data_IF_390676744081
#
_entry.id   IF_390676744081
#
_cell.length_a   1.000
_cell.length_b   1.000
_cell.length_c   1.000
_cell.angle_alpha   90.00
_cell.angle_beta   90.00
_cell.angle_gamma   90.00
#
_symmetry.space_group_name_H-M   'P 1'
#
loop_
_entity.id
_entity.type
_entity.pdbx_description
1 polymer ?
#
# COMPACT_ATOMS: atom_id res chain seq x y z
N UNK A 1 -28.76 -117.62 2.44
CA UNK A 1 -28.37 -115.98 2.34
C UNK A 1 -28.61 -115.92 1.16
N UNK A 2 -29.70 -114.87 1.13
CA UNK A 2 -30.15 -114.05 -0.48
C UNK A 2 -31.70 -114.13 -0.07
N UNK A 3 -32.18 -112.84 -0.04
CA UNK A 3 -34.17 -112.37 0.16
C UNK A 3 -33.95 -111.02 0.87
N UNK A 4 -32.90 -110.98 2.13
CA UNK A 4 -33.49 -109.51 2.89
C UNK A 4 -32.59 -108.71 2.63
N UNK A 5 -31.61 -108.08 1.30
CA UNK A 5 -30.72 -107.00 0.94
C UNK A 5 -32.07 -107.14 -0.15
N UNK A 6 -33.32 -107.11 -0.53
CA UNK A 6 -34.09 -106.14 -2.12
C UNK A 6 -35.10 -105.60 -1.03
N UNK A 7 -35.56 -105.18 0.08
CA UNK A 7 -36.22 -104.33 0.98
C UNK A 7 -35.74 -103.36 1.37
N UNK A 8 -34.60 -103.14 1.88
CA UNK A 8 -33.95 -102.22 2.67
C UNK A 8 -33.42 -101.07 1.77
N UNK A 9 -33.16 -101.18 0.07
CA UNK A 9 -32.71 -100.47 -0.49
C UNK A 9 -34.05 -99.03 -1.31
N UNK A 10 -35.00 -99.77 -1.08
CA UNK A 10 -36.36 -99.06 -1.46
C UNK A 10 -36.67 -98.01 -0.20
N UNK A 11 -37.15 -97.85 0.75
CA UNK A 11 -36.71 -96.99 1.75
C UNK A 11 -36.24 -95.73 2.23
N UNK A 12 -34.60 -95.92 2.26
CA UNK A 12 -33.52 -95.47 2.13
C UNK A 12 -33.64 -93.49 0.82
N UNK A 13 -33.87 -94.46 0.10
CA UNK A 13 -34.00 -93.93 -1.16
C UNK A 13 -34.83 -92.18 -1.22
N UNK A 14 -35.66 -92.40 -0.62
CA UNK A 14 -37.05 -91.27 -0.48
C UNK A 14 -36.45 -90.55 0.56
N UNK A 15 -35.87 -90.66 1.90
CA UNK A 15 -35.59 -89.81 3.14
C UNK A 15 -34.46 -88.85 2.48
N UNK A 16 -34.03 -89.26 1.92
CA UNK A 16 -32.21 -88.34 1.21
C UNK A 16 -32.59 -87.61 0.27
N UNK A 17 -33.71 -87.69 -0.41
CA UNK A 17 -33.99 -86.32 -1.71
C UNK A 17 -34.68 -85.11 -0.99
N UNK A 18 -35.61 -85.10 0.17
CA UNK A 18 -36.29 -84.62 0.82
C UNK A 18 -35.13 -83.13 1.82
N UNK A 19 -34.06 -84.39 2.11
CA UNK A 19 -33.01 -83.40 2.88
C UNK A 19 -32.34 -82.21 2.68
N UNK A 20 -31.34 -83.19 1.43
CA UNK A 20 -30.79 -82.71 0.07
C UNK A 20 -31.12 -81.21 -0.26
N UNK A 21 -32.29 -81.54 -0.46
CA UNK A 21 -32.86 -80.13 -1.18
C UNK A 21 -33.65 -79.01 0.03
N UNK A 22 -33.64 -79.59 0.76
CA UNK A 22 -34.16 -78.68 1.91
C UNK A 22 -33.13 -77.99 2.69
N UNK A 23 -31.64 -78.86 2.70
CA UNK A 23 -30.64 -78.06 3.13
C UNK A 23 -29.87 -77.32 1.84
N UNK A 24 -29.48 -77.83 0.64
CA UNK A 24 -29.66 -77.06 -0.48
C UNK A 24 -30.48 -75.56 -0.74
N UNK A 25 -31.37 -75.45 -0.63
CA UNK A 25 -32.12 -74.56 -0.57
C UNK A 25 -32.08 -73.36 0.41
N UNK A 26 -31.99 -74.20 1.82
CA UNK A 26 -31.83 -73.02 2.84
C UNK A 26 -30.28 -72.41 3.32
N UNK A 27 -28.95 -73.19 2.50
CA UNK A 27 -27.90 -72.79 2.39
C UNK A 27 -27.54 -72.05 0.89
N UNK A 28 -28.68 -72.24 0.12
CA UNK A 28 -28.26 -71.19 -1.08
C UNK A 28 -28.74 -69.86 -0.88
N UNK A 29 -30.02 -69.86 0.03
CA UNK A 29 -30.87 -68.80 0.72
C UNK A 29 -29.93 -68.01 1.57
N UNK A 30 -29.37 -68.70 2.24
CA UNK A 30 -28.04 -68.29 3.37
C UNK A 30 -26.88 -67.43 2.30
N UNK A 31 -26.32 -68.31 1.31
CA UNK A 31 -25.52 -67.71 0.94
C UNK A 31 -25.83 -66.56 0.10
N UNK A 32 -26.53 -66.44 -0.66
CA UNK A 32 -27.27 -65.05 -1.34
C UNK A 32 -27.51 -63.72 -0.18
N UNK A 33 -28.09 -64.24 1.07
CA UNK A 33 -27.84 -63.07 2.15
C UNK A 33 -26.48 -62.57 2.35
N UNK A 34 -25.59 -63.50 2.29
CA UNK A 34 -24.28 -63.35 3.28
C UNK A 34 -23.29 -62.97 1.46
N UNK A 35 -23.85 -62.80 0.42
CA UNK A 35 -23.62 -62.32 -0.38
C UNK A 35 -23.79 -60.61 -0.51
N UNK A 36 -25.24 -60.40 -0.44
CA UNK A 36 -25.84 -59.62 -0.42
C UNK A 36 -24.95 -58.82 0.78
N UNK A 37 -25.04 -59.17 2.05
CA UNK A 37 -24.47 -58.08 3.22
C UNK A 37 -23.24 -58.13 2.59
N UNK A 38 -22.43 -58.98 1.73
CA UNK A 38 -21.00 -58.46 1.13
C UNK A 38 -20.72 -57.58 0.49
N UNK A 39 -21.63 -57.38 -0.06
CA UNK A 39 -21.95 -56.05 -1.37
C UNK A 39 -22.31 -55.12 -0.34
N UNK A 40 -23.38 -55.19 0.04
CA UNK A 40 -23.73 -53.77 0.88
C UNK A 40 -22.50 -53.50 2.14
N UNK A 41 -21.43 -54.14 2.39
CA UNK A 41 -20.09 -53.75 3.37
C UNK A 41 -19.12 -53.32 1.96
N UNK A 42 -19.29 -53.94 0.66
CA UNK A 42 -17.73 -53.20 -0.08
C UNK A 42 -18.38 -52.35 -0.48
N UNK A 43 -19.98 -51.98 -0.86
CA UNK A 43 -20.13 -50.55 -1.25
C UNK A 43 -20.03 -49.27 -0.11
N UNK A 44 -20.08 -49.84 1.26
CA UNK A 44 -20.18 -48.82 2.28
C UNK A 44 -18.72 -48.90 2.80
N UNK A 45 -17.81 -49.71 2.13
CA UNK A 45 -15.99 -49.07 2.55
C UNK A 45 -15.98 -48.60 1.19
N UNK A 46 -16.25 -48.48 -0.05
CA UNK A 46 -15.58 -47.69 -0.70
C UNK A 46 -16.45 -46.73 -0.88
N UNK A 47 -18.01 -46.06 -0.29
CA UNK A 47 -18.27 -44.73 -0.10
C UNK A 47 -17.46 -44.57 1.23
N UNK A 48 -16.83 -45.04 2.15
CA UNK A 48 -15.83 -44.53 3.33
C UNK A 48 -15.07 -44.22 2.89
N UNK A 49 -14.33 -44.76 1.74
CA UNK A 49 -12.74 -44.94 1.16
C UNK A 49 -12.58 -43.46 0.38
N UNK A 50 -14.23 -43.30 -0.15
CA UNK A 50 -14.20 -41.90 -1.04
C UNK A 50 -14.29 -40.77 -0.37
N UNK A 51 -15.21 -40.77 0.67
CA UNK A 51 -15.35 -40.01 1.99
C UNK A 51 -13.88 -39.47 2.26
N UNK A 52 -13.30 -40.08 3.18
CA UNK A 52 -11.87 -40.11 3.61
C UNK A 52 -10.60 -38.96 2.39
N UNK A 53 -11.03 -40.17 1.26
CA UNK A 53 -10.50 -38.81 -0.41
C UNK A 53 -10.74 -37.26 -0.13
N UNK A 54 -12.10 -37.44 -0.11
CA UNK A 54 -12.42 -35.83 -0.35
C UNK A 54 -12.13 -35.23 1.44
N UNK A 55 -12.02 -35.80 2.24
CA UNK A 55 -11.63 -35.50 3.88
C UNK A 55 -10.08 -34.41 3.73
N UNK A 56 -8.74 -35.89 3.35
CA UNK A 56 -7.63 -35.46 2.64
C UNK A 56 -7.82 -34.49 2.08
N UNK A 57 -8.25 -33.99 0.39
CA UNK A 57 -8.22 -32.86 -0.25
C UNK A 57 -8.96 -31.80 0.37
N UNK A 58 -9.82 -31.69 1.17
CA UNK A 58 -10.13 -30.31 1.75
C UNK A 58 -9.09 -30.35 2.85
N UNK A 59 -8.77 -31.36 3.76
CA UNK A 59 -7.90 -30.73 4.82
C UNK A 59 -6.55 -30.09 3.80
N UNK A 60 -6.14 -30.54 2.44
CA UNK A 60 -4.77 -30.04 1.55
C UNK A 60 -5.26 -28.60 1.48
N UNK A 61 -6.37 -28.39 0.99
CA UNK A 61 -6.73 -27.19 0.28
C UNK A 61 -6.98 -26.21 1.90
N UNK A 62 -7.04 -26.16 2.67
CA UNK A 62 -7.44 -25.86 4.12
C UNK A 62 -6.02 -25.26 4.56
N UNK A 63 -5.33 -26.10 4.08
CA UNK A 63 -3.83 -26.09 4.25
C UNK A 63 -3.11 -24.58 3.61
N UNK A 64 -3.30 -24.77 2.32
CA UNK A 64 -3.09 -23.66 1.65
C UNK A 64 -3.26 -22.51 1.53
N UNK A 65 -4.42 -23.03 1.98
CA UNK A 65 -5.71 -21.58 2.52
C UNK A 65 -4.80 -20.75 3.75
N UNK A 66 -4.48 -21.77 4.65
CA UNK A 66 -3.70 -21.29 5.78
C UNK A 66 -2.23 -20.69 5.47
N UNK A 67 -1.53 -21.37 4.86
CA UNK A 67 -0.21 -20.63 4.56
C UNK A 67 -0.47 -19.53 3.38
N UNK A 68 -1.03 -19.20 2.59
CA UNK A 68 -1.61 -17.92 1.77
C UNK A 68 -2.08 -17.01 2.86
N UNK A 69 -3.02 -17.05 3.84
CA UNK A 69 -3.23 -16.31 4.80
C UNK A 69 -2.04 -15.70 5.79
N UNK A 70 -1.13 -17.00 5.95
CA UNK A 70 -0.25 -16.53 6.47
C UNK A 70 1.04 -15.48 5.73
N UNK A 71 1.36 -15.49 4.60
CA UNK A 71 1.84 -15.06 4.20
C UNK A 71 1.38 -13.55 3.64
N UNK A 72 0.06 -13.39 3.40
CA UNK A 72 -0.51 -12.20 3.24
C UNK A 72 -0.02 -11.50 4.77
N UNK A 73 -0.42 -11.93 5.94
CA UNK A 73 -0.13 -11.23 7.42
C UNK A 73 1.10 -10.63 7.17
N UNK A 74 2.56 -11.61 6.98
CA UNK A 74 3.49 -11.27 6.97
C UNK A 74 4.09 -10.24 6.11
N UNK A 75 3.07 -9.79 4.98
CA UNK A 75 2.87 -8.61 4.25
C UNK A 75 2.52 -7.69 4.40
N UNK A 76 1.03 -7.83 5.22
CA UNK A 76 0.95 -6.39 5.79
C UNK A 76 1.37 -5.92 6.89
N UNK A 77 2.22 -6.91 7.96
CA UNK A 77 2.80 -6.56 8.95
C UNK A 77 4.07 -5.39 8.24
N UNK A 78 4.55 -6.20 6.94
CA UNK A 78 6.04 -5.63 6.55
C UNK A 78 5.88 -3.94 6.03
N UNK A 79 4.27 -4.07 5.53
CA UNK A 79 3.40 -2.56 5.08
C UNK A 79 3.53 -1.67 6.89
N UNK A 80 2.82 -2.37 7.77
CA UNK A 80 2.41 -1.34 8.91
C UNK A 80 3.97 -0.71 9.29
N UNK A 81 4.76 -2.03 9.48
CA UNK A 81 6.17 -1.26 10.11
C UNK A 81 6.92 -0.46 9.25
N UNK A 82 6.75 -0.15 8.04
CA UNK A 82 7.19 0.92 6.51
C UNK A 82 6.05 1.78 6.84
N UNK A 83 5.70 2.26 7.63
CA UNK A 83 4.45 2.92 7.30
C UNK A 83 4.67 3.70 8.89
N UNK A 84 4.72 3.11 9.95
CA UNK A 84 5.27 3.24 11.30
C UNK A 84 6.70 3.92 11.58
N UNK A 85 7.25 3.54 11.12
CA UNK A 85 8.83 4.07 10.34
C UNK A 85 8.76 5.65 10.05
N UNK A 86 7.94 5.62 9.01
CA UNK A 86 7.70 6.76 7.86
C UNK A 86 6.57 7.66 9.13
N UNK A 87 5.70 7.14 9.66
CA UNK A 87 5.18 7.97 10.96
C UNK A 87 5.86 8.92 11.94
N UNK A 88 6.86 7.95 12.30
CA UNK A 88 7.90 8.32 13.23
C UNK A 88 8.88 8.98 13.44
N UNK A 89 9.03 8.93 11.59
CA UNK A 89 10.56 9.56 11.56
C UNK A 89 10.52 11.68 11.63
N UNK A 90 12.10 11.72 12.39
CA UNK A 90 12.13 12.48 12.73
C UNK A 90 12.60 12.82 11.54
N UNK A 91 12.59 14.63 10.50
CA UNK A 91 13.27 15.38 9.49
C UNK A 91 13.12 16.60 10.08
N UNK A 92 14.18 17.25 10.12
CA UNK A 92 14.52 18.47 10.81
C UNK A 92 14.80 19.26 9.20
N UNK A 93 13.86 19.58 8.73
CA UNK A 93 13.96 20.92 7.17
C UNK A 93 13.46 21.89 7.51
N UNK A 94 13.53 22.86 7.37
CA UNK A 94 13.24 24.11 7.32
C UNK A 94 13.74 25.31 6.11
N UNK A 95 12.62 25.98 5.54
CA UNK A 95 12.67 26.70 4.56
C UNK A 95 12.99 28.09 5.41
N UNK A 96 13.57 29.03 5.11
CA UNK A 96 14.05 30.37 5.26
C UNK A 96 14.66 30.97 3.99
N UNK A 97 12.96 32.35 3.47
CA UNK A 97 13.38 32.31 2.52
C UNK A 97 14.07 34.45 2.83
N UNK A 98 14.71 34.75 1.86
CA UNK A 98 15.34 36.11 1.93
C UNK A 98 15.27 36.52 0.65
N UNK A 99 15.62 37.48 0.51
CA UNK A 99 16.23 38.37 -0.74
C UNK A 99 17.62 38.40 -0.40
N UNK A 100 18.25 38.06 -1.24
CA UNK A 100 20.00 38.32 -1.80
C UNK A 100 20.27 39.83 -2.50
N UNK A 101 19.14 39.88 -3.42
CA UNK A 101 19.26 41.40 -4.00
C UNK A 101 18.17 41.32 -5.00
N UNK A 102 18.17 42.44 -4.85
CA UNK A 102 16.72 43.24 -6.37
C UNK A 102 16.73 41.95 -7.05
N UNK A 103 15.34 41.28 -6.93
CA UNK A 103 15.44 40.50 -8.39
C UNK A 103 15.93 39.43 -8.06
N UNK A 104 16.68 38.83 -7.36
CA UNK A 104 17.17 37.48 -6.81
C UNK A 104 16.57 37.12 -5.21
N UNK A 105 15.70 36.08 -5.47
CA UNK A 105 15.74 35.45 -3.93
C UNK A 105 15.79 34.35 -3.65
N UNK A 106 16.20 33.73 -2.52
CA UNK A 106 16.91 32.64 -1.91
C UNK A 106 15.91 31.59 -0.66
N UNK A 107 15.81 30.75 -1.11
CA UNK A 107 15.74 29.56 -0.10
C UNK A 107 15.80 28.74 0.40
N UNK A 108 16.96 29.13 1.74
CA UNK A 108 17.28 28.23 2.39
C UNK A 108 16.86 27.05 3.02
N UNK A 109 17.58 25.60 3.23
CA UNK A 109 17.76 25.15 4.01
C UNK A 109 18.43 25.31 5.86
N UNK A 110 17.61 26.01 6.69
CA UNK A 110 18.23 25.83 7.77
C UNK A 110 18.17 25.04 8.78
N UNK A 111 17.42 23.82 8.40
CA UNK A 111 17.37 22.91 9.11
C UNK A 111 18.86 21.90 9.35
N UNK A 112 18.55 20.49 9.76
CA UNK A 112 19.87 19.82 9.99
C UNK A 112 19.72 18.79 9.34
N UNK A 113 18.45 18.27 8.37
CA UNK A 113 19.10 17.42 7.57
C UNK A 113 18.71 17.87 6.25
N UNK A 114 19.29 17.10 5.20
CA UNK A 114 18.95 16.94 3.83
C UNK A 114 17.57 16.87 3.14
N UNK A 115 17.03 18.00 2.65
CA UNK A 115 15.67 18.05 1.84
C UNK A 115 15.69 17.05 0.43
N UNK A 116 15.03 15.88 0.32
CA UNK A 116 15.50 15.00 -1.28
C UNK A 116 14.38 15.38 -1.76
N UNK A 117 14.30 15.05 -3.46
CA UNK A 117 13.33 15.63 -4.64
C UNK A 117 12.78 17.21 -3.87
N UNK A 118 13.45 17.88 -4.17
CA UNK A 118 12.83 19.21 -3.46
C UNK A 118 12.11 19.57 -4.52
N UNK A 119 11.16 20.32 -4.78
CA UNK A 119 10.62 21.16 -5.86
C UNK A 119 9.96 22.67 -5.23
N UNK A 120 10.43 23.38 -5.13
CA UNK A 120 10.15 24.88 -5.38
C UNK A 120 9.44 26.10 -6.16
N UNK A 121 8.77 26.78 -5.68
CA UNK A 121 8.01 27.82 -6.05
C UNK A 121 8.25 28.83 -5.49
N UNK A 122 8.80 30.17 -6.30
CA UNK A 122 8.59 31.18 -5.20
C UNK A 122 7.67 32.47 -6.21
N UNK A 123 6.29 33.19 -6.22
CA UNK A 123 5.56 34.09 -6.24
C UNK A 123 5.86 34.99 -5.96
N UNK A 124 6.13 36.32 -6.56
CA UNK A 124 6.41 37.98 -6.27
C UNK A 124 5.28 38.46 -7.10
N UNK A 125 4.48 38.94 -6.50
CA UNK A 125 3.04 40.19 -6.67
C UNK A 125 2.42 39.12 -8.35
N UNK A 126 2.37 37.75 -8.23
CA UNK A 126 2.25 37.47 -10.05
C UNK A 126 2.89 36.66 -10.62
N UNK A 127 4.43 36.92 -10.51
CA UNK A 127 5.69 36.86 -11.17
C UNK A 127 5.81 35.34 -10.26
N UNK A 128 5.99 34.11 -11.04
CA UNK A 128 6.10 32.75 -10.20
C UNK A 128 7.58 32.59 -10.90
N UNK A 129 8.57 31.75 -9.95
CA UNK A 129 9.85 31.49 -10.11
C UNK A 129 9.59 30.44 -9.55
N UNK A 130 10.41 28.98 -10.76
CA UNK A 130 10.10 27.60 -10.24
C UNK A 130 11.71 26.81 -10.12
N UNK A 131 11.90 25.58 -9.40
CA UNK A 131 12.96 24.99 -9.16
C UNK A 131 12.76 23.37 -8.75
N UNK A 132 13.17 22.79 -9.58
CA UNK A 132 13.54 21.59 -9.14
C UNK A 132 14.91 20.91 -9.27
N UNK A 133 15.07 20.17 -7.62
CA UNK A 133 16.41 19.44 -7.78
C UNK A 133 16.44 18.15 -7.28
N UNK A 134 17.31 17.21 -7.28
CA UNK A 134 17.46 15.97 -6.22
C UNK A 134 17.42 15.77 -4.98
N UNK A 135 18.23 16.89 -4.12
CA UNK A 135 18.48 17.10 -2.80
C UNK A 135 19.06 18.55 -2.57
N UNK A 136 18.60 19.00 -1.51
CA UNK A 136 19.35 20.25 -0.81
C UNK A 136 19.62 19.80 0.73
N UNK A 137 21.23 20.02 0.67
CA UNK A 137 21.99 19.66 2.18
C UNK A 137 21.43 21.24 3.09
N UNK A 138 21.97 20.53 4.76
CA UNK A 138 21.58 21.60 5.19
C UNK A 138 22.49 22.65 5.19
N UNK A 139 21.83 23.85 5.23
CA UNK A 139 22.75 25.10 4.89
C UNK A 139 22.78 25.57 3.34
N UNK A 140 22.40 24.67 2.33
CA UNK A 140 22.07 24.44 1.17
C UNK A 140 21.11 25.17 0.88
N UNK A 141 20.95 26.42 -0.67
CA UNK A 141 19.78 26.99 -0.87
C UNK A 141 19.33 27.14 -2.31
N UNK A 142 18.44 27.31 -2.51
CA UNK A 142 17.61 27.59 -4.18
C UNK A 142 17.66 29.08 -4.43
N UNK A 143 18.54 29.63 -5.90
CA UNK A 143 18.09 30.96 -6.04
C UNK A 143 17.07 31.11 -6.96
N UNK A 144 16.19 31.88 -7.22
CA UNK A 144 14.93 32.09 -8.00
C UNK A 144 15.26 33.95 -8.64
N UNK A 145 15.50 33.52 -10.09
CA UNK A 145 15.55 34.64 -10.80
C UNK A 145 13.68 35.74 -11.05
N UNK A 146 13.41 37.03 -10.77
CA UNK A 146 12.32 37.44 -10.39
C UNK A 146 12.83 38.67 -11.11
N UNK A 147 13.04 39.03 -12.84
CA UNK A 147 13.39 40.10 -13.42
C UNK A 147 12.39 41.35 -13.10
N UNK A 148 10.80 40.46 -12.57
CA UNK A 148 9.40 41.31 -12.53
C UNK A 148 9.47 42.61 -11.25
N UNK A 149 10.31 41.39 -9.85
CA UNK A 149 10.01 42.49 -8.95
C UNK A 149 11.52 43.40 -9.17
N UNK A 150 12.55 43.19 -9.92
CA UNK A 150 13.93 44.04 -10.26
C UNK A 150 13.37 45.27 -10.74
N UNK A 151 12.99 45.25 -11.71
CA UNK A 151 12.38 46.15 -12.67
C UNK A 151 11.26 46.79 -11.89
N UNK A 152 10.38 46.14 -11.03
CA UNK A 152 9.56 47.31 -9.87
C UNK A 152 10.60 47.98 -9.00
N UNK A 153 11.35 47.52 -8.13
CA UNK A 153 12.15 47.93 -7.27
C UNK A 153 13.36 49.35 -8.07
N UNK A 154 13.57 48.47 -8.99
CA UNK A 154 14.12 50.03 -10.26
C UNK A 154 13.34 51.23 -10.12
N UNK A 155 12.16 51.11 -10.45
CA UNK A 155 11.10 52.02 -10.48
C UNK A 155 11.17 52.89 -9.23
N UNK A 156 10.52 51.99 -8.01
CA UNK A 156 10.30 52.97 -6.66
C UNK A 156 11.61 53.48 -6.24
N UNK A 157 12.85 53.12 -6.60
CA UNK A 157 14.23 53.90 -6.02
C UNK A 157 14.09 55.33 -7.62
N UNK A 158 13.79 54.92 -8.44
CA UNK A 158 14.46 56.15 -9.26
C UNK A 158 12.81 57.56 -8.78
N UNK A 159 11.52 56.97 -8.14
CA UNK A 159 10.68 58.03 -7.76
C UNK A 159 11.19 58.45 -6.24
N UNK A 160 11.49 57.79 -5.34
CA UNK A 160 12.02 58.21 -4.34
C UNK A 160 13.33 59.65 -4.70
N UNK A 161 14.42 58.91 -5.48
CA UNK A 161 15.00 60.11 -5.87
C UNK A 161 14.50 61.47 -6.48
N UNK A 162 14.06 61.11 -7.33
CA UNK A 162 12.99 62.34 -7.95
C UNK A 162 12.00 62.88 -6.72
N UNK A 163 11.56 62.31 -5.70
CA UNK A 163 10.80 63.25 -4.56
C UNK A 163 12.42 63.67 -4.10
N UNK A 164 13.47 63.01 -3.65
CA UNK A 164 14.45 63.75 -3.01
C UNK A 164 14.83 64.85 -3.73
N UNK A 165 15.50 64.92 -4.94
CA UNK A 165 15.64 65.86 -5.57
C UNK A 165 14.78 67.30 -5.58
N UNK A 166 13.63 66.88 -5.74
CA UNK A 166 12.16 68.27 -5.94
C UNK A 166 12.31 68.61 -4.39
N UNK A 167 12.45 67.71 -3.71
CA UNK A 167 12.23 68.48 -2.05
C UNK A 167 13.42 68.91 -1.60
N UNK A 168 14.26 68.91 -1.77
CA UNK A 168 15.94 69.26 -1.95
C UNK A 168 16.01 70.63 -2.58
N UNK A 169 15.02 71.05 -3.95
CA UNK A 169 15.02 71.86 -4.91
C UNK A 169 14.03 73.04 -4.30
N UNK A 170 13.36 72.43 -3.12
CA UNK A 170 12.44 73.52 -2.10
C UNK A 170 10.97 73.40 -3.01
N UNK A 171 11.14 72.45 -4.39
CA UNK A 171 9.96 71.86 -4.64
C UNK A 171 8.41 71.24 -4.10
N UNK A 172 7.29 71.71 -4.00
CA UNK A 172 6.27 70.68 -3.83
C UNK A 172 6.46 69.23 -4.92
N UNK A 173 6.65 68.15 -3.83
CA UNK A 173 6.85 66.85 -4.19
C UNK A 173 5.86 66.01 -3.63
N UNK A 174 5.76 64.89 -4.10
CA UNK A 174 4.38 63.32 -3.35
C UNK A 174 5.16 62.58 -2.69
N UNK A 175 5.28 61.90 -1.88
CA UNK A 175 6.24 60.75 -1.24
C UNK A 175 5.84 59.45 -1.93
N UNK A 176 6.40 59.43 -2.76
CA UNK A 176 6.20 57.92 -3.31
C UNK A 176 5.29 56.97 -2.23
N UNK A 177 3.99 56.16 -2.86
CA UNK A 177 3.27 55.27 -1.76
C UNK A 177 4.24 53.89 -2.37
N UNK A 178 4.57 53.51 -1.21
CA UNK A 178 5.37 52.37 -1.59
C UNK A 178 3.81 51.25 -1.35
N UNK A 179 3.84 50.18 -2.51
CA UNK A 179 2.53 49.14 -2.33
C UNK A 179 3.37 47.90 -1.61
N UNK A 180 2.33 47.07 -0.68
CA UNK A 180 3.31 45.89 0.11
C UNK A 180 3.08 44.93 -0.87
N UNK A 181 4.29 44.40 -1.22
CA UNK A 181 4.63 42.91 -2.07
C UNK A 181 4.07 41.81 -1.69
N UNK A 182 3.75 40.91 -2.11
CA UNK A 182 3.41 39.77 -1.46
C UNK A 182 4.08 38.87 -1.81
N UNK A 183 5.08 37.90 -1.44
CA UNK A 183 5.77 36.54 -0.95
C UNK A 183 4.60 35.56 -0.94
N UNK A 184 4.86 34.72 -1.44
CA UNK A 184 4.30 33.64 -1.59
C UNK A 184 5.28 32.13 -1.85
N UNK A 185 5.68 31.48 -0.94
CA UNK A 185 6.82 30.49 -0.82
C UNK A 185 6.29 29.31 -0.39
N UNK A 186 6.48 28.32 -1.86
CA UNK A 186 5.92 26.80 -1.87
C UNK A 186 7.17 25.84 -2.08
N UNK A 187 7.44 24.94 -1.21
CA UNK A 187 8.16 24.12 -0.95
C UNK A 187 8.06 22.79 -0.67
N UNK A 188 7.60 21.76 -2.11
CA UNK A 188 7.76 20.46 -1.39
C UNK A 188 8.84 19.94 -1.24
N UNK A 189 9.09 18.70 -0.63
CA UNK A 189 10.36 17.48 -0.27
C UNK A 189 9.80 16.18 -0.12
N UNK A 190 10.60 15.43 -0.01
CA UNK A 190 10.61 14.16 0.17
C UNK A 190 11.63 13.36 1.42
N UNK A 191 11.06 13.07 3.03
CA UNK A 191 11.87 13.00 3.53
C UNK A 191 12.95 11.11 3.32
N UNK A 192 13.85 10.85 4.10
CA UNK A 192 14.49 9.88 3.37
C UNK A 192 13.67 8.49 3.96
N UNK A 193 12.79 8.26 4.55
CA UNK A 193 11.52 7.23 4.58
C UNK A 193 11.07 7.75 3.48
N UNK A 194 10.78 8.60 3.00
CA UNK A 194 9.66 8.71 1.83
C UNK A 194 7.81 8.91 2.86
N UNK A 195 8.26 9.79 3.67
CA UNK A 195 7.12 10.99 3.78
C UNK A 195 7.33 12.38 2.71
N UNK A 196 6.35 12.71 2.52
CA UNK A 196 6.37 14.30 2.00
C UNK A 196 5.80 15.48 2.63
N UNK A 197 6.63 16.53 2.74
CA UNK A 197 6.65 17.60 3.56
C UNK A 197 6.36 18.69 2.59
N UNK A 198 5.55 19.77 2.79
CA UNK A 198 5.08 20.79 2.64
C UNK A 198 5.75 22.12 3.28
N UNK A 199 5.93 23.45 2.89
CA UNK A 199 6.43 24.55 3.53
C UNK A 199 5.61 25.09 2.62
N UNK A 200 4.69 25.81 3.55
CA UNK A 200 3.89 27.21 2.40
C UNK A 200 3.79 28.34 3.54
N UNK A 201 4.23 29.43 2.97
CA UNK A 201 4.66 31.11 3.40
C UNK A 201 3.73 31.80 2.79
N UNK A 202 3.41 32.55 3.42
CA UNK A 202 2.89 34.00 2.80
C UNK A 202 3.48 34.76 3.22
N UNK A 203 4.50 36.24 2.94
CA UNK A 203 5.07 37.05 4.05
C UNK A 203 4.51 38.21 3.08
N UNK A 204 3.71 39.20 3.90
CA UNK A 204 3.63 40.25 3.60
C UNK A 204 5.40 41.51 3.67
N UNK A 205 5.70 41.57 2.73
CA UNK A 205 7.74 41.94 2.93
C UNK A 205 7.37 43.48 2.07
N UNK A 206 7.65 44.54 2.96
CA UNK A 206 7.01 45.71 2.69
C UNK A 206 8.64 46.23 1.30
N UNK A 207 9.77 45.75 1.65
CA UNK A 207 10.73 45.59 1.09
C UNK A 207 11.40 45.03 -0.04
N UNK A 208 11.18 44.78 -1.86
CA UNK A 208 11.90 43.53 -2.47
C UNK A 208 13.19 44.31 -1.98
N UNK A 209 14.50 43.35 -1.87
CA UNK A 209 15.51 43.01 -2.31
C UNK A 209 16.18 43.81 -0.76
N UNK A 210 15.73 44.13 0.24
CA UNK A 210 16.84 43.82 1.48
C UNK A 210 16.87 43.39 2.79
N UNK A 211 18.33 42.89 2.34
CA UNK A 211 18.42 41.24 3.36
C UNK A 211 17.98 41.48 4.85
#
# INVERSE_FOLDING_TARGET
>A
MSDVLAWIGAIGGLLGGGAGLGFGVSGFVQSRRANKIAQDARDFAESGHQLSSDANDLSREANRIAVDARQLAEEANTISMRAEARETEINDVRWVGAWKEPGRYILTNRGQDEAIGVNATVTVDGEEAHRRVDSVPAGGYLAFELPGARDQFRREQAEIAAYNRHTAAGRYAVYPIHMANTILERVVWVTPLGKERIHDIQSPISNLGEP
#
